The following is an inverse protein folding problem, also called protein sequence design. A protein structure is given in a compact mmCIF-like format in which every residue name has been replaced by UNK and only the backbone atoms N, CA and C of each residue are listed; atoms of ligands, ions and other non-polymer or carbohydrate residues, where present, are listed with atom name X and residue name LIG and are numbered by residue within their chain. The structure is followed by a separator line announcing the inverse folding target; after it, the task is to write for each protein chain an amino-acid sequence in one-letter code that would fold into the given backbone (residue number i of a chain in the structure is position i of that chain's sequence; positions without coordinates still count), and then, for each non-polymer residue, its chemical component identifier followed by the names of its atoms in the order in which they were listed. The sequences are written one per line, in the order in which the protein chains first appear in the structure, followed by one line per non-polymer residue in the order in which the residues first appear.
data_IF_675999745730
#
_entry.id   IF_675999745730
#
_cell.length_a   1.000
_cell.length_b   1.000
_cell.length_c   1.000
_cell.angle_alpha   90.00
_cell.angle_beta   90.00
_cell.angle_gamma   90.00
#
_symmetry.space_group_name_H-M   'P 1'
#
loop_
_entity.id
_entity.type
_entity.pdbx_description
1 polymer ?
#
# COMPACT_ATOMS: atom_id res chain seq x y z
N UNK A 1 -48.59 2.66 -13.81
CA UNK A 1 -48.63 4.51 -14.34
C UNK A 1 -47.80 5.51 -13.85
N UNK A 2 -46.21 5.17 -13.69
CA UNK A 2 -45.68 6.51 -15.49
C UNK A 2 -45.58 7.86 -14.60
N UNK A 3 -44.31 8.64 -14.27
CA UNK A 3 -43.81 9.51 -14.87
C UNK A 3 -42.53 10.02 -14.13
N UNK A 4 -41.19 9.85 -14.22
CA UNK A 4 -40.36 10.61 -14.77
C UNK A 4 -40.84 12.48 -14.97
N UNK A 5 -39.63 13.30 -14.65
CA UNK A 5 -38.06 13.41 -15.08
C UNK A 5 -37.80 14.28 -14.21
N UNK A 6 -36.54 14.44 -14.44
CA UNK A 6 -35.68 15.76 -14.74
C UNK A 6 -34.36 16.23 -13.56
N UNK A 7 -33.36 16.34 -13.65
CA UNK A 7 -32.22 15.94 -14.47
C UNK A 7 -30.81 16.77 -13.75
N UNK A 8 -29.88 15.98 -13.82
CA UNK A 8 -28.78 17.16 -14.06
C UNK A 8 -27.31 15.89 -14.06
N UNK A 9 -26.95 15.49 -15.12
CA UNK A 9 -25.60 14.17 -15.56
C UNK A 9 -24.59 15.56 -15.76
N UNK A 10 -22.94 15.43 -16.61
CA UNK A 10 -22.30 13.86 -15.73
C UNK A 10 -20.81 14.34 -16.14
N UNK A 11 -19.82 12.94 -15.67
CA UNK A 11 -18.75 13.17 -15.67
C UNK A 11 -18.29 11.88 -15.58
N UNK A 12 -17.77 11.39 -17.20
CA UNK A 12 -16.91 10.26 -17.88
C UNK A 12 -16.80 9.31 -17.36
N UNK A 13 -17.93 8.27 -17.81
CA UNK A 13 -17.79 6.68 -17.80
C UNK A 13 -17.62 6.48 -19.10
N UNK A 14 -16.44 5.87 -19.50
CA UNK A 14 -16.04 5.74 -21.20
C UNK A 14 -14.76 4.94 -21.21
N UNK A 15 -14.47 3.82 -21.44
CA UNK A 15 -13.32 2.84 -21.03
C UNK A 15 -13.77 2.15 -20.40
N UNK A 16 -14.19 1.19 -20.39
CA UNK A 16 -13.70 -0.65 -19.62
C UNK A 16 -14.97 -1.21 -20.92
N UNK A 17 -15.19 -1.27 -21.91
CA UNK A 17 -15.93 -2.54 -22.44
C UNK A 17 -14.77 -3.85 -22.67
N UNK A 18 -15.26 -4.63 -21.33
CA UNK A 18 -15.14 -6.11 -21.60
C UNK A 18 -15.20 -6.72 -20.37
N UNK A 19 -17.14 -7.11 -20.06
CA UNK A 19 -17.22 -8.51 -19.76
C UNK A 19 -16.86 -9.68 -18.54
N UNK A 20 -15.48 -8.40 -17.61
CA UNK A 20 -14.85 -9.57 -16.80
C UNK A 20 -15.00 -8.88 -15.42
N UNK A 21 -16.03 -8.26 -15.07
CA UNK A 21 -15.74 -7.99 -13.50
C UNK A 21 -16.52 -8.63 -12.81
N UNK A 22 -15.28 -9.85 -12.24
CA UNK A 22 -15.49 -10.78 -10.78
C UNK A 22 -16.40 -9.63 -9.58
N UNK A 23 -17.66 -10.19 -9.35
CA UNK A 23 -17.56 -9.90 -7.70
C UNK A 23 -16.71 -9.26 -6.71
N UNK A 24 -15.82 -9.88 -6.30
CA UNK A 24 -14.46 -9.71 -6.12
C UNK A 24 -13.75 -8.09 -6.15
N UNK A 25 -14.31 -7.16 -7.25
CA UNK A 25 -14.12 -6.17 -7.87
C UNK A 25 -14.66 -5.07 -6.98
N UNK A 26 -15.71 -5.45 -7.48
CA UNK A 26 -16.82 -4.48 -6.98
C UNK A 26 -16.87 -4.16 -5.45
N UNK A 27 -16.61 -5.14 -4.77
CA UNK A 27 -16.18 -5.03 -2.86
C UNK A 27 -14.89 -4.23 -2.45
N UNK A 28 -13.91 -4.41 -3.27
CA UNK A 28 -12.86 -3.87 -2.54
C UNK A 28 -12.11 -3.11 -3.67
N UNK A 29 -12.65 -2.02 -4.58
CA UNK A 29 -12.52 -0.95 -5.14
C UNK A 29 -13.65 0.17 -4.98
N UNK A 30 -15.23 -0.08 -5.00
CA UNK A 30 -15.86 0.91 -5.27
C UNK A 30 -16.54 1.76 -4.81
N UNK A 31 -16.37 1.36 -3.27
CA UNK A 31 -16.98 2.28 -2.36
C UNK A 31 -15.84 2.55 -0.78
N UNK A 32 -15.15 3.67 -0.68
CA UNK A 32 -14.49 3.65 0.62
C UNK A 32 -15.65 3.99 1.90
N UNK A 33 -16.95 4.65 1.62
CA UNK A 33 -17.82 5.38 2.33
C UNK A 33 -18.90 3.99 2.83
N UNK A 34 -19.09 3.24 2.18
CA UNK A 34 -19.52 1.61 3.33
C UNK A 34 -18.27 0.93 3.58
N UNK A 35 -18.63 0.77 4.60
CA UNK A 35 -17.55 -0.34 5.28
C UNK A 35 -17.64 -1.99 4.77
N UNK A 36 -17.15 -1.90 3.86
CA UNK A 36 -16.72 -3.91 2.83
C UNK A 36 -16.26 -4.26 4.19
N UNK A 37 -16.75 -4.79 4.43
CA UNK A 37 -15.99 -6.50 5.08
C UNK A 37 -14.94 -6.70 4.62
N UNK A 38 -14.93 -6.78 3.35
CA UNK A 38 -13.22 -7.19 2.76
C UNK A 38 -12.59 -6.36 2.71
N UNK A 39 -12.65 -5.13 2.78
CA UNK A 39 -11.39 -4.19 3.11
C UNK A 39 -10.83 -4.35 4.52
N UNK A 40 -11.71 -4.41 5.55
CA UNK A 40 -10.90 -4.84 7.11
C UNK A 40 -10.73 -5.70 6.92
N UNK A 41 -11.15 -6.63 6.42
CA UNK A 41 -10.25 -8.23 6.45
C UNK A 41 -9.02 -7.95 5.66
N UNK A 42 -8.62 -7.06 5.07
CA UNK A 42 -7.13 -7.51 4.18
C UNK A 42 -6.34 -6.16 4.79
N UNK A 43 -6.93 -5.23 5.91
CA UNK A 43 -6.13 -4.01 5.81
C UNK A 43 -5.02 -4.63 7.12
N UNK A 44 -3.54 -4.53 6.56
CA UNK A 44 -2.66 -4.62 7.52
C UNK A 44 -2.70 -4.01 8.99
N UNK A 45 -3.50 -2.96 9.03
CA UNK A 45 -2.96 -2.12 10.49
C UNK A 45 -3.92 -2.98 11.35
N UNK A 46 -4.80 -3.93 11.09
CA UNK A 46 -6.16 -4.91 12.08
C UNK A 46 -5.13 -6.40 12.45
N UNK A 47 -3.73 -6.34 12.11
CA UNK A 47 -3.23 -7.47 12.33
C UNK A 47 -1.41 -6.85 12.89
N UNK A 48 -1.59 -5.62 13.47
CA UNK A 48 0.22 -4.95 13.50
C UNK A 48 0.22 -6.02 15.34
N UNK A 49 -0.49 -6.54 15.98
CA UNK A 49 -0.49 -7.29 17.51
C UNK A 49 0.32 -8.68 16.57
N UNK A 50 0.19 -9.29 15.52
CA UNK A 50 0.28 -10.34 15.68
C UNK A 50 1.69 -10.50 14.55
N UNK A 51 2.49 -9.64 14.25
CA UNK A 51 3.75 -8.90 13.83
C UNK A 51 4.58 -9.67 15.09
N UNK A 52 5.67 -10.45 14.85
CA UNK A 52 6.79 -11.09 15.11
C UNK A 52 8.02 -11.21 14.46
N UNK A 53 8.32 -11.58 13.07
CA UNK A 53 9.30 -11.38 12.45
C UNK A 53 10.29 -9.85 12.48
N UNK A 54 11.57 -10.17 11.88
CA UNK A 54 12.00 -8.73 11.85
C UNK A 54 11.74 -8.36 10.45
N UNK A 55 11.53 -6.86 10.20
CA UNK A 55 11.26 -6.47 9.07
C UNK A 55 12.09 -5.31 8.70
N UNK A 56 12.62 -5.42 7.62
CA UNK A 56 13.17 -4.13 6.72
C UNK A 56 11.93 -3.49 6.23
N UNK A 57 11.70 -2.01 6.49
CA UNK A 57 10.81 -1.17 5.64
C UNK A 57 11.70 -0.35 4.45
N UNK A 58 11.54 -0.46 3.53
CA UNK A 58 11.59 0.84 2.80
C UNK A 58 10.72 1.78 2.25
N UNK A 59 10.97 2.92 1.85
CA UNK A 59 9.88 3.66 1.43
C UNK A 59 10.97 4.94 0.60
N UNK A 60 9.67 5.92 -0.57
CA UNK A 60 10.40 6.74 -0.87
C UNK A 60 9.43 7.83 -0.62
N UNK A 61 10.43 9.55 -0.70
CA UNK A 61 9.63 10.33 -0.03
C UNK A 61 8.80 11.24 -1.54
N UNK A 62 8.71 10.84 -2.53
CA UNK A 62 8.46 11.29 -3.50
C UNK A 62 7.60 10.28 -4.18
N UNK A 63 6.88 9.13 -3.53
CA UNK A 63 6.17 8.19 -3.51
C UNK A 63 5.13 9.15 -3.72
N UNK A 64 4.42 9.43 -4.64
CA UNK A 64 2.62 9.94 -4.78
C UNK A 64 1.77 8.87 -5.07
N UNK A 65 2.26 7.56 -5.04
CA UNK A 65 0.73 6.65 -5.08
C UNK A 65 0.90 6.07 -3.75
N UNK A 66 1.97 5.53 -3.00
CA UNK A 66 2.18 5.78 -1.15
C UNK A 66 2.24 6.37 -0.56
N UNK A 67 1.91 6.77 0.32
CA UNK A 67 1.98 8.28 1.11
C UNK A 67 3.55 7.61 1.82
N UNK A 68 4.40 8.26 2.31
CA UNK A 68 5.61 7.50 3.20
C UNK A 68 5.38 7.56 4.61
N UNK A 69 4.26 8.19 5.28
CA UNK A 69 3.67 8.06 6.40
C UNK A 69 3.23 6.35 6.98
N UNK A 70 2.96 5.33 5.93
CA UNK A 70 2.50 4.41 5.59
C UNK A 70 3.66 3.27 6.04
N UNK A 71 5.10 3.95 5.49
CA UNK A 71 6.36 3.34 6.00
C UNK A 71 6.77 3.68 7.48
N UNK A 72 6.45 5.30 7.59
CA UNK A 72 6.70 5.33 8.95
C UNK A 72 6.20 4.90 9.90
N UNK A 73 4.99 4.92 9.77
CA UNK A 73 4.05 4.42 10.74
C UNK A 73 4.15 2.98 10.75
N UNK A 74 4.40 2.16 9.69
CA UNK A 74 4.75 0.88 10.25
C UNK A 74 5.95 0.34 10.57
N UNK A 75 7.37 1.47 10.68
CA UNK A 75 8.52 0.83 11.30
C UNK A 75 8.21 1.02 12.52
N UNK A 76 7.35 2.73 13.23
CA UNK A 76 7.26 2.92 14.37
C UNK A 76 6.10 2.20 14.88
N UNK A 77 5.23 1.35 14.73
CA UNK A 77 4.39 0.00 15.01
C UNK A 77 5.88 -1.22 15.66
N UNK A 78 6.79 -1.24 14.48
CA UNK A 78 7.55 -2.33 14.82
C UNK A 78 8.61 -1.88 16.13
N UNK A 79 8.99 -0.98 15.96
CA UNK A 79 9.89 0.02 17.09
C UNK A 79 9.15 -0.35 18.60
N UNK A 80 7.65 -0.04 18.87
CA UNK A 80 7.20 0.33 19.91
C UNK A 80 6.93 -1.45 20.40
N UNK A 81 6.67 -2.02 19.58
CA UNK A 81 6.34 -3.82 19.90
C UNK A 81 7.83 -4.57 19.98
N UNK A 82 9.04 -3.92 20.28
CA UNK A 82 10.39 -4.35 20.40
C UNK A 82 11.24 -5.21 19.12
N UNK A 83 10.21 -5.12 18.15
CA UNK A 83 10.69 -6.38 16.97
C UNK A 83 11.98 -5.48 16.12
N UNK A 84 12.81 -6.29 15.79
CA UNK A 84 13.99 -6.20 15.07
C UNK A 84 13.34 -5.36 13.80
N UNK A 85 13.57 -3.80 13.75
CA UNK A 85 13.81 -3.59 12.33
C UNK A 85 14.41 -2.53 12.31
N UNK A 86 14.28 -2.24 10.44
CA UNK A 86 15.43 -1.20 9.99
C UNK A 86 14.18 -0.22 9.18
N UNK A 87 14.23 1.19 9.33
CA UNK A 87 13.99 2.29 8.60
C UNK A 87 15.18 2.44 6.85
N UNK A 88 15.09 2.06 5.97
CA UNK A 88 15.25 2.86 4.83
C UNK A 88 14.77 3.41 4.04
N UNK A 89 14.91 4.92 3.68
CA UNK A 89 14.21 6.20 3.65
C UNK A 89 15.11 6.68 2.40
N UNK A 90 14.48 6.53 1.35
CA UNK A 90 14.74 7.82 0.05
C UNK A 90 14.62 8.94 -0.52
N UNK A 91 14.32 10.20 0.52
CA UNK A 91 13.88 11.22 0.75
C UNK A 91 13.52 11.71 -1.07
N UNK A 92 14.63 11.79 -2.00
CA UNK A 92 14.07 11.82 -3.43
C UNK A 92 13.89 11.32 -4.24
N UNK A 93 13.09 9.69 -3.96
CA UNK A 93 13.11 8.50 -4.50
C UNK A 93 11.67 8.47 -4.91
N UNK A 94 10.92 7.84 -6.28
CA UNK A 94 9.23 7.99 -5.94
C UNK A 94 8.80 6.29 -5.54
N UNK A 95 7.78 6.06 -5.96
CA UNK A 95 7.57 4.67 -5.80
C UNK A 95 8.96 3.15 -6.47
N UNK A 96 9.67 3.78 -7.17
CA UNK A 96 10.83 2.65 -7.31
C UNK A 96 12.20 3.80 -7.11
N UNK A 97 12.78 2.72 -7.25
CA UNK A 97 14.43 3.41 -6.77
C UNK A 97 15.24 3.80 -8.10
N UNK A 98 15.20 4.95 -8.76
CA UNK A 98 15.63 5.10 -10.35
C UNK A 98 17.07 5.75 -10.11
N UNK A 99 17.65 6.40 -9.15
CA UNK A 99 18.71 6.76 -8.59
C UNK A 99 19.57 5.52 -8.62
N UNK A 100 21.05 5.33 -9.76
CA UNK A 100 21.41 4.22 -9.80
C UNK A 100 22.49 4.10 -8.42
N UNK A 101 22.67 5.25 -7.63
CA UNK A 101 23.67 5.06 -6.65
C UNK A 101 23.10 4.61 -5.44
N UNK A 102 21.25 5.17 -5.16
CA UNK A 102 20.28 4.30 -4.38
C UNK A 102 19.85 3.21 -4.57
N UNK A 103 20.18 2.53 -5.66
CA UNK A 103 19.89 1.26 -5.90
C UNK A 103 20.84 0.23 -5.48
N UNK A 104 21.96 0.46 -5.31
CA UNK A 104 23.49 -0.08 -5.29
C UNK A 104 22.60 -0.19 -3.60
N UNK A 105 22.81 1.04 -2.66
CA UNK A 105 22.56 1.22 -1.39
C UNK A 105 21.07 0.01 -1.49
N UNK A 106 20.20 0.08 -1.85
CA UNK A 106 18.64 -0.80 -1.98
C UNK A 106 18.95 -2.17 -1.77
N UNK A 107 20.03 -2.69 -2.94
CA UNK A 107 20.29 -4.40 -3.27
C UNK A 107 21.33 -4.64 -1.78
N UNK A 108 22.10 -3.59 -1.46
CA UNK A 108 23.06 -3.99 -0.58
C UNK A 108 21.88 -4.02 1.16
N UNK A 109 21.29 -3.09 1.41
CA UNK A 109 20.37 -3.41 2.28
C UNK A 109 19.60 -4.71 2.20
N UNK A 110 19.26 -5.11 1.28
CA UNK A 110 18.54 -6.19 0.81
C UNK A 110 19.07 -7.11 1.45
N UNK A 111 19.52 -7.70 0.84
CA UNK A 111 20.98 -8.80 1.19
C UNK A 111 21.76 -8.69 2.00
N UNK A 112 22.15 -7.71 2.50
CA UNK A 112 22.74 -7.58 4.04
C UNK A 112 21.33 -7.78 5.23
N UNK A 113 20.28 -7.48 4.87
CA UNK A 113 19.26 -7.86 6.02
C UNK A 113 18.47 -9.59 5.27
N UNK A 114 18.73 -9.54 4.64
CA UNK A 114 18.68 -11.50 4.07
C UNK A 114 19.33 -12.43 4.61
N UNK A 115 20.80 -11.84 4.67
CA UNK A 115 21.68 -12.97 5.26
C UNK A 115 21.41 -12.94 6.39
N UNK A 116 21.43 -11.64 7.41
CA UNK A 116 21.01 -11.31 8.61
C UNK A 116 20.37 -12.51 9.01
N UNK A 117 19.11 -12.67 8.90
CA UNK A 117 17.34 -13.45 8.85
C UNK A 117 16.72 -14.43 8.15
N UNK A 118 17.67 -15.06 7.23
CA UNK A 118 17.52 -16.18 6.45
C UNK A 118 18.55 -17.16 6.64
N UNK A 119 18.33 -18.42 6.08
CA UNK A 119 19.36 -19.22 5.98
C UNK A 119 19.09 -20.16 5.14
#
# INVERSE_FOLDING_TARGET
MVSNANTWQPFYNLYNTDGMINDFDHDCFYSPITKSTTYEKYNPVNYVANWTQPMLVIHGGYDYRVPDTQGISTFTALQRRGIPSRLLYFPKENHWTMNSINSLVWYREVLDWMSRWTK
#
